data_IF_204530583308
#
_entry.id   IF_204530583308
#
_cell.length_a   1.000
_cell.length_b   1.000
_cell.length_c   1.000
_cell.angle_alpha   90.00
_cell.angle_beta   90.00
_cell.angle_gamma   90.00
#
_symmetry.space_group_name_H-M   'P 1'
#
loop_
_entity.id
_entity.type
_entity.pdbx_description
1 polymer ?
#
# COMPACT_ATOMS: atom_id res chain seq x y z
N UNK A 1 51.91 -5.28 10.68
CA UNK A 1 53.17 -4.80 9.64
C UNK A 1 52.73 -5.42 8.15
N UNK A 2 52.53 -4.48 7.03
CA UNK A 2 52.50 -4.02 6.02
C UNK A 2 51.42 -2.76 5.46
N UNK A 3 52.10 -1.52 5.24
CA UNK A 3 51.64 -0.27 4.85
C UNK A 3 51.35 -0.75 3.34
N UNK A 4 49.99 0.32 2.82
CA UNK A 4 49.20 0.19 2.01
C UNK A 4 49.50 1.47 1.99
N UNK A 5 50.32 1.42 0.43
CA UNK A 5 50.69 3.05 0.12
C UNK A 5 49.26 3.45 -0.82
N UNK A 6 48.82 4.73 -0.89
CA UNK A 6 48.16 5.09 -1.47
C UNK A 6 48.27 6.41 -2.66
N UNK A 7 48.44 5.83 -3.63
CA UNK A 7 48.68 6.06 -4.96
C UNK A 7 47.77 7.12 -5.56
N UNK A 8 47.80 8.60 -5.30
CA UNK A 8 47.24 10.05 -5.95
C UNK A 8 47.58 10.05 -7.08
N UNK A 9 47.17 9.75 -7.99
CA UNK A 9 47.32 10.65 -9.49
C UNK A 9 46.39 11.64 -9.46
N UNK A 10 46.34 12.73 -9.58
CA UNK A 10 46.38 13.72 -9.72
C UNK A 10 46.44 13.90 -11.41
N UNK A 11 45.19 13.62 -12.02
CA UNK A 11 45.67 14.20 -13.66
C UNK A 11 44.67 15.26 -13.97
N UNK A 12 45.48 16.36 -14.01
CA UNK A 12 44.22 17.93 -14.54
C UNK A 12 44.25 17.54 -16.35
N UNK A 13 42.78 17.43 -16.35
CA UNK A 13 42.20 17.81 -18.07
C UNK A 13 41.79 18.94 -17.88
N UNK A 14 42.40 20.06 -19.12
CA UNK A 14 42.30 21.34 -19.63
C UNK A 14 40.88 21.43 -19.85
N UNK A 15 40.38 22.57 -19.73
CA UNK A 15 39.47 23.57 -20.06
C UNK A 15 39.30 23.90 -21.50
N UNK A 16 38.93 23.16 -22.42
CA UNK A 16 38.31 24.10 -23.62
C UNK A 16 37.38 24.51 -23.52
N UNK A 17 37.25 25.93 -23.71
CA UNK A 17 35.85 26.63 -24.25
C UNK A 17 35.83 26.43 -25.96
N UNK A 18 34.91 26.65 -25.88
CA UNK A 18 33.95 26.34 -27.42
C UNK A 18 32.33 26.83 -27.00
N UNK A 19 32.27 27.68 -27.87
CA UNK A 19 31.12 28.41 -28.00
C UNK A 19 30.11 28.30 -29.10
N UNK A 20 28.52 28.31 -28.67
CA UNK A 20 27.53 28.46 -28.86
C UNK A 20 27.12 27.46 -30.58
N UNK A 21 26.00 26.74 -30.05
CA UNK A 21 24.74 27.15 -31.24
C UNK A 21 23.74 26.45 -30.77
N UNK A 22 22.65 27.03 -31.10
CA UNK A 22 20.91 26.88 -30.71
C UNK A 22 20.78 25.30 -31.87
N UNK A 23 20.44 24.65 -30.93
CA UNK A 23 18.96 23.76 -31.49
C UNK A 23 18.10 23.03 -30.59
N UNK A 24 17.45 23.30 -30.50
CA UNK A 24 16.12 22.35 -30.15
C UNK A 24 16.00 21.10 -30.37
N UNK A 25 15.47 20.55 -29.42
CA UNK A 25 14.46 19.20 -29.39
C UNK A 25 15.20 17.51 -29.18
N UNK A 26 15.49 17.26 -28.19
CA UNK A 26 15.54 15.91 -27.81
C UNK A 26 15.50 15.66 -26.68
N UNK A 27 14.36 15.46 -25.56
CA UNK A 27 13.78 14.49 -24.36
C UNK A 27 15.01 12.88 -24.43
N UNK A 28 15.91 12.73 -23.93
CA UNK A 28 16.36 11.45 -23.65
C UNK A 28 15.61 11.28 -22.46
N UNK A 29 15.12 10.00 -23.02
CA UNK A 29 14.46 9.45 -21.32
C UNK A 29 15.10 9.12 -20.73
N UNK A 30 15.21 9.67 -19.27
CA UNK A 30 15.18 9.77 -18.01
C UNK A 30 14.65 7.86 -17.86
N UNK A 31 16.07 7.43 -17.29
CA UNK A 31 15.53 6.24 -16.28
C UNK A 31 14.84 6.29 -15.22
N UNK A 32 14.26 6.31 -14.74
CA UNK A 32 13.95 6.58 -13.41
C UNK A 32 14.04 5.34 -12.33
N UNK A 33 15.20 5.29 -11.97
CA UNK A 33 15.28 4.96 -10.51
C UNK A 33 14.23 4.91 -9.28
N UNK A 34 13.71 4.04 -9.03
CA UNK A 34 12.82 4.37 -7.90
C UNK A 34 13.05 5.11 -6.71
N UNK A 35 12.91 5.94 -6.59
CA UNK A 35 13.31 6.67 -5.19
C UNK A 35 11.81 6.71 -4.45
N UNK A 36 12.22 5.78 -3.21
CA UNK A 36 11.34 5.90 -1.68
C UNK A 36 11.42 7.38 -1.80
N UNK A 37 10.10 7.77 -2.03
CA UNK A 37 9.55 9.20 -1.22
C UNK A 37 8.59 8.72 -0.29
N UNK A 38 8.57 8.87 1.15
CA UNK A 38 8.09 9.06 1.69
C UNK A 38 7.29 10.56 1.52
N UNK A 39 6.23 10.50 2.01
CA UNK A 39 5.00 11.45 2.80
C UNK A 39 4.86 12.44 1.64
N UNK A 40 4.05 11.83 0.48
CA UNK A 40 3.00 13.55 0.11
C UNK A 40 1.61 12.32 -0.21
N UNK A 41 0.25 12.54 0.47
CA UNK A 41 -0.84 12.10 0.08
C UNK A 41 -1.50 12.86 -1.21
N UNK A 42 -1.21 12.23 -2.43
CA UNK A 42 -2.10 13.18 -3.43
C UNK A 42 -3.32 12.58 -2.70
N UNK A 43 -4.08 13.44 -3.49
CA UNK A 43 -5.57 13.48 -3.24
C UNK A 43 -5.97 12.29 -4.35
N UNK A 44 -5.40 11.61 -5.47
CA UNK A 44 -5.52 10.85 -6.30
C UNK A 44 -5.74 9.36 -5.69
N UNK A 45 -4.84 9.17 -4.79
CA UNK A 45 -4.69 7.65 -4.07
C UNK A 45 -5.92 7.43 -3.46
N UNK A 46 -6.97 7.72 -2.85
CA UNK A 46 -7.96 7.64 -2.26
C UNK A 46 -9.03 6.91 -2.86
N UNK A 47 -8.97 6.88 -4.37
CA UNK A 47 -9.72 6.10 -5.30
C UNK A 47 -9.31 5.02 -5.76
N UNK A 48 -7.66 4.77 -5.98
CA UNK A 48 -7.23 3.50 -5.78
C UNK A 48 -6.89 2.41 -5.04
N UNK A 49 -7.59 1.17 -5.52
CA UNK A 49 -7.89 0.10 -4.60
C UNK A 49 -6.13 -0.11 -4.50
N UNK A 50 -5.59 -0.19 -3.09
CA UNK A 50 -5.07 -1.05 -2.32
C UNK A 50 -4.58 -1.91 -2.78
N UNK A 51 -3.48 -2.75 -2.61
CA UNK A 51 -2.88 -4.13 -2.82
C UNK A 51 -3.94 -4.87 -1.77
N UNK A 52 -3.46 -4.68 -0.70
CA UNK A 52 -4.34 -4.99 0.54
C UNK A 52 -5.49 -5.49 0.30
N UNK A 53 -6.31 -4.25 -0.06
CA UNK A 53 -7.84 -4.25 -0.57
C UNK A 53 -8.22 -5.70 -1.87
N UNK A 54 -7.26 -5.60 -2.41
CA UNK A 54 -7.82 -6.80 -4.12
C UNK A 54 -6.76 -7.94 -3.01
N UNK A 55 -5.96 -8.21 -2.70
CA UNK A 55 -5.88 -9.55 -2.02
C UNK A 55 -7.02 -10.14 -1.03
N UNK A 56 -7.46 -9.18 -0.28
CA UNK A 56 -8.65 -9.43 0.85
C UNK A 56 -9.81 -9.83 -0.34
N UNK A 57 -10.26 -9.29 -0.99
CA UNK A 57 -11.25 -9.15 -2.04
C UNK A 57 -10.95 -10.96 -2.72
N UNK A 58 -10.06 -10.91 -3.26
CA UNK A 58 -9.79 -12.50 -3.46
C UNK A 58 -9.33 -13.92 -2.91
N UNK A 59 -9.61 -13.57 -1.54
CA UNK A 59 -9.26 -14.20 -0.31
C UNK A 59 -7.79 -15.03 -0.15
N UNK A 60 -6.99 -14.22 -0.93
CA UNK A 60 -5.16 -14.18 -0.90
C UNK A 60 -4.98 -13.82 -0.25
N UNK A 61 -4.89 -15.45 1.41
CA UNK A 61 -4.43 -15.55 2.54
C UNK A 61 -3.08 -14.82 3.26
N UNK A 62 -2.26 -15.39 2.06
CA UNK A 62 -0.90 -15.01 1.93
C UNK A 62 -0.36 -14.11 1.66
N UNK A 63 -0.66 -13.34 0.71
CA UNK A 63 -0.59 -11.99 -0.16
C UNK A 63 -1.10 -11.17 1.22
N UNK A 64 -1.99 -11.25 2.08
CA UNK A 64 -2.39 -10.14 2.81
C UNK A 64 -1.69 -10.22 4.10
N UNK A 65 -1.27 -11.66 4.48
CA UNK A 65 -0.17 -12.26 5.84
C UNK A 65 1.16 -10.88 5.11
N UNK A 66 1.39 -11.16 3.98
CA UNK A 66 2.64 -10.80 3.50
C UNK A 66 2.62 -9.17 3.56
N UNK A 67 1.38 -8.60 3.18
CA UNK A 67 1.32 -6.77 2.88
C UNK A 67 1.28 -6.39 4.39
N UNK A 68 0.28 -6.96 4.97
CA UNK A 68 0.59 -6.82 7.05
C UNK A 68 1.65 -7.00 7.07
N UNK A 69 2.91 -7.84 7.03
CA UNK A 69 3.94 -7.76 7.72
C UNK A 69 5.11 -7.16 7.07
N UNK A 70 4.71 -6.03 5.72
CA UNK A 70 5.51 -5.34 5.30
C UNK A 70 5.04 -4.19 5.50
N UNK A 71 4.10 -4.12 6.49
CA UNK A 71 3.32 -2.39 7.02
C UNK A 71 2.22 -1.59 6.43
N UNK A 72 1.42 -2.52 5.18
CA UNK A 72 0.35 -2.15 4.29
C UNK A 72 -0.60 -1.77 5.84
N UNK A 73 -1.01 -0.13 5.03
CA UNK A 73 -2.39 0.36 6.29
C UNK A 73 -3.64 -0.64 6.16
N UNK A 74 -3.56 -1.62 7.21
CA UNK A 74 -5.04 -2.65 7.34
C UNK A 74 -6.24 -1.87 7.45
N UNK A 75 -6.40 -0.36 7.14
CA UNK A 75 -7.76 0.48 7.30
C UNK A 75 -7.76 1.65 5.93
N UNK A 76 -6.83 1.21 5.12
CA UNK A 76 -7.08 1.76 4.11
C UNK A 76 -7.93 1.82 3.40
N UNK A 77 -9.38 3.06 3.18
CA UNK A 77 -10.29 2.64 2.59
C UNK A 77 -9.88 2.96 1.36
N UNK A 78 -10.73 2.24 -0.04
CA UNK A 78 -10.39 2.71 -1.33
C UNK A 78 -12.18 2.14 -2.24
N UNK A 79 -11.52 2.57 -3.39
CA UNK A 79 -12.77 2.58 -4.22
C UNK A 79 -13.91 3.41 -4.44
N UNK A 80 -14.95 3.47 -4.87
CA UNK A 80 -16.12 5.01 -4.72
C UNK A 80 -16.62 4.82 -3.39
N UNK A 81 -16.55 3.67 -2.84
CA UNK A 81 -17.64 3.75 -1.41
C UNK A 81 -16.64 3.80 -0.68
N UNK A 82 -15.28 3.95 -0.61
CA UNK A 82 -14.65 4.29 0.71
C UNK A 82 -14.67 2.96 1.54
N UNK A 83 -14.27 1.75 1.01
CA UNK A 83 -14.30 0.33 1.76
C UNK A 83 -12.63 0.20 2.20
N UNK A 84 -13.28 -0.45 3.28
CA UNK A 84 -11.80 -0.69 4.11
C UNK A 84 -11.67 -2.65 3.28
N UNK A 85 -10.06 -2.94 3.55
CA UNK A 85 -10.02 -3.85 2.92
C UNK A 85 -10.87 -5.32 3.57
N UNK A 86 -11.60 -5.05 5.13
CA UNK A 86 -12.13 -5.85 5.61
C UNK A 86 -13.58 -5.62 5.28
N UNK A 87 -14.22 -4.22 4.87
CA UNK A 87 -15.57 -4.65 3.91
C UNK A 87 -15.49 -5.07 2.89
N UNK A 88 -13.95 -5.15 1.74
CA UNK A 88 -14.38 -6.12 1.15
C UNK A 88 -14.04 -7.35 1.19
N UNK A 89 -13.67 -8.52 2.03
CA UNK A 89 -13.28 -9.10 2.73
C UNK A 89 -14.91 -9.57 2.69
N UNK A 90 -15.22 -8.92 3.79
CA UNK A 90 -16.91 -9.30 3.87
C UNK A 90 -17.87 -9.35 2.71
N UNK A 91 -17.86 -8.18 1.62
CA UNK A 91 -18.34 -8.12 0.30
C UNK A 91 -18.59 -9.33 -0.51
N UNK A 92 -17.18 -9.94 -0.33
CA UNK A 92 -17.07 -10.95 -1.14
C UNK A 92 -16.74 -12.20 -0.64
N UNK A 93 -17.35 -12.35 1.05
CA UNK A 93 -17.20 -13.72 1.80
C UNK A 93 -16.09 -14.73 1.76
N UNK A 94 -15.00 -13.54 1.79
CA UNK A 94 -13.60 -13.84 1.91
C UNK A 94 -13.71 -14.14 3.63
N UNK A 95 -13.68 -15.22 3.80
CA UNK A 95 -13.86 -15.29 5.48
C UNK A 95 -12.82 -15.70 5.91
N UNK A 96 -11.42 -16.23 5.73
CA UNK A 96 -9.86 -15.97 5.68
C UNK A 96 -9.62 -15.20 5.82
N UNK A 97 -9.52 -13.88 4.80
CA UNK A 97 -9.10 -12.97 4.67
C UNK A 97 -9.62 -12.06 5.70
N UNK A 98 -10.59 -11.98 5.69
CA UNK A 98 -11.66 -11.03 7.05
C UNK A 98 -10.78 -11.49 8.25
N UNK A 99 -10.71 -12.98 8.66
CA UNK A 99 -9.98 -13.69 9.98
C UNK A 99 -8.80 -13.02 10.36
N UNK A 100 -7.98 -13.03 9.32
CA UNK A 100 -6.78 -12.18 9.47
C UNK A 100 -6.64 -10.88 9.82
N UNK A 101 -7.71 -10.12 8.88
CA UNK A 101 -7.34 -8.73 8.91
C UNK A 101 -8.37 -8.46 10.46
N UNK A 102 -8.98 -8.88 10.78
CA UNK A 102 -9.72 -8.78 12.62
C UNK A 102 -8.40 -8.99 13.32
N UNK A 103 -7.81 -10.08 12.99
CA UNK A 103 -6.78 -10.66 14.16
C UNK A 103 -5.55 -9.79 14.20
N UNK A 104 -5.66 -9.04 13.22
CA UNK A 104 -4.33 -7.51 12.66
C UNK A 104 -4.94 -6.49 13.26
N UNK A 105 -5.89 -6.35 13.60
CA UNK A 105 -6.55 -5.21 14.41
C UNK A 105 -7.20 -4.25 13.28
N UNK A 106 -7.86 -4.68 12.21
CA UNK A 106 -9.02 -3.84 11.81
C UNK A 106 -10.33 -3.02 12.40
N UNK A 107 -10.05 -2.06 12.02
CA UNK A 107 -11.15 -1.18 12.18
C UNK A 107 -12.65 -1.58 11.82
N UNK A 108 -13.26 -2.86 13.14
CA UNK A 108 -14.96 -3.08 12.28
C UNK A 108 -15.55 -1.95 12.86
N UNK A 109 -15.49 -0.98 13.29
CA UNK A 109 -16.65 0.14 13.69
C UNK A 109 -16.46 1.35 12.18
N UNK A 110 -15.50 1.32 11.09
CA UNK A 110 -15.35 2.17 10.63
C UNK A 110 -15.91 2.31 9.44
N UNK A 111 -17.03 3.33 8.99
CA UNK A 111 -17.75 3.27 8.32
C UNK A 111 -17.55 3.42 6.80
N UNK A 112 -18.06 2.73 5.79
CA UNK A 112 -17.52 3.21 4.41
C UNK A 112 -18.36 4.36 4.27
N UNK A 113 -18.64 4.62 2.71
CA UNK A 113 -19.07 5.80 2.45
C UNK A 113 -21.10 6.12 2.40
N UNK A 114 -21.54 5.04 2.66
CA UNK A 114 -23.02 5.41 2.78
C UNK A 114 -23.38 4.62 4.45
N UNK A 115 -22.24 4.99 5.45
CA UNK A 115 -22.32 4.88 6.56
C UNK A 115 -22.32 3.76 7.75
N UNK A 116 -22.51 1.82 6.55
CA UNK A 116 -22.68 0.94 6.89
C UNK A 116 -21.15 0.24 7.62
N UNK A 117 -21.18 -0.11 8.57
CA UNK A 117 -19.59 -0.49 9.11
C UNK A 117 -19.42 -1.84 8.53
N UNK A 118 -18.77 -2.77 8.61
CA UNK A 118 -17.81 -3.97 8.77
C UNK A 118 -18.83 -4.89 9.60
N UNK A 119 -19.47 -4.22 10.47
CA UNK A 119 -20.41 -5.41 11.84
C UNK A 119 -21.87 -5.29 11.00
N UNK A 120 -21.99 -4.15 10.71
CA UNK A 120 -23.75 -4.21 9.93
C UNK A 120 -23.71 -4.94 8.61
N UNK A 121 -22.79 -4.81 8.09
CA UNK A 121 -22.75 -5.59 6.80
C UNK A 121 -22.75 -7.25 6.77
N UNK A 122 -21.93 -7.63 7.31
CA UNK A 122 -21.58 -9.24 8.24
C UNK A 122 -22.75 -9.39 9.06
N UNK A 123 -24.08 -8.77 8.83
CA UNK A 123 -24.79 -8.93 9.79
C UNK A 123 -26.07 -9.13 8.55
N UNK A 124 -26.54 -7.74 7.87
CA UNK A 124 -27.07 -8.09 6.78
C UNK A 124 -26.80 -8.97 5.87
N UNK A 125 -25.36 -10.12 5.43
CA UNK A 125 -25.32 -11.10 4.93
C UNK A 125 -25.34 -12.30 5.12
N UNK A 126 -25.64 -12.10 7.06
CA UNK A 126 -25.56 -13.49 7.45
C UNK A 126 -24.47 -14.75 7.75
N UNK A 127 -23.43 -13.88 7.52
CA UNK A 127 -22.14 -14.40 7.39
C UNK A 127 -22.01 -14.81 8.79
N UNK A 128 -22.61 -15.97 9.19
CA UNK A 128 -22.33 -16.48 11.54
C UNK A 128 -20.90 -16.19 11.25
N UNK A 129 -20.04 -17.33 10.40
CA UNK A 129 -18.59 -17.20 10.94
C UNK A 129 -17.78 -15.84 10.98
N UNK A 130 -18.24 -14.67 9.95
CA UNK A 130 -17.45 -13.26 10.12
C UNK A 130 -18.07 -12.90 11.63
N UNK A 131 -19.69 -12.91 11.61
CA UNK A 131 -20.05 -11.88 12.77
C UNK A 131 -19.78 -12.94 14.15
N UNK A 132 -19.13 -14.00 14.36
CA UNK A 132 -18.36 -14.55 15.25
C UNK A 132 -17.70 -14.39 16.02
N UNK A 133 -16.59 -14.14 14.62
CA UNK A 133 -15.16 -13.08 14.58
C UNK A 133 -15.12 -12.27 14.94
N UNK A 134 -16.12 -10.81 14.80
CA UNK A 134 -16.44 -9.70 14.79
C UNK A 134 -17.05 -9.28 16.62
N UNK A 135 -17.84 -10.73 17.26
CA UNK A 135 -18.35 -10.27 18.84
C UNK A 135 -17.23 -10.72 19.52
N UNK A 136 -15.97 -11.37 18.76
CA UNK A 136 -15.15 -11.90 19.76
C UNK A 136 -14.14 -10.14 20.12
N UNK A 137 -14.43 -9.09 19.41
CA UNK A 137 -13.20 -7.94 19.37
C UNK A 137 -13.69 -7.34 20.11
N UNK A 138 -15.06 -7.16 19.88
CA UNK A 138 -16.40 -6.36 20.83
C UNK A 138 -16.47 -6.39 22.43
N UNK A 139 -15.41 -7.14 23.05
CA UNK A 139 -15.67 -7.59 24.32
C UNK A 139 -15.00 -6.93 25.10
N UNK A 140 -13.14 -6.65 25.14
CA UNK A 140 -12.11 -5.87 25.96
C UNK A 140 -12.50 -4.04 25.70
#
# INVERSE_FOLDING_TARGET
MKKIVILLLLSSILFVSGCADSQSGQVPDAEQQPQATEGSVSTNQQLAESPLYKAAERNEVDVVKQLLAEGADINQAGGRDMETPLHRAITRGSTEAAKILIDAGADVNKPRRDGQTPLEMARGRNSTEILALLNQESTE
#
